data_IF_574650265382
#
_entry.id   IF_574650265382
#
_cell.length_a   1.000
_cell.length_b   1.000
_cell.length_c   1.000
_cell.angle_alpha   90.00
_cell.angle_beta   90.00
_cell.angle_gamma   90.00
#
_symmetry.space_group_name_H-M   'P 1'
#
loop_
_entity.id
_entity.type
_entity.pdbx_description
1 polymer ?
#
# COMPACT_ATOMS: atom_id res chain seq x y z
N UNK A 1 -5.66 -5.64 -22.53
CA UNK A 1 -6.24 -5.07 -23.57
C UNK A 1 -7.71 -5.61 -23.65
N UNK A 2 -8.26 -4.63 -24.49
CA UNK A 2 -9.71 -5.39 -24.93
C UNK A 2 -9.73 -6.75 -25.59
N UNK A 3 -8.63 -7.04 -26.66
CA UNK A 3 -7.78 -8.24 -27.22
C UNK A 3 -7.39 -9.30 -26.19
N UNK A 4 -7.91 -8.75 -25.29
CA UNK A 4 -6.65 -10.22 -24.39
C UNK A 4 -7.33 -11.45 -23.94
N UNK A 5 -6.45 -12.40 -24.42
CA UNK A 5 -6.73 -13.99 -24.60
C UNK A 5 -7.89 -14.35 -22.99
N UNK A 6 -7.16 -13.82 -21.60
CA UNK A 6 -7.82 -13.42 -20.86
C UNK A 6 -9.21 -13.57 -20.82
N UNK A 7 -10.13 -12.74 -21.80
CA UNK A 7 -11.45 -12.58 -21.91
C UNK A 7 -11.73 -14.09 -21.98
N UNK A 8 -11.42 -14.71 -22.85
CA UNK A 8 -11.92 -15.93 -23.45
C UNK A 8 -12.03 -17.50 -22.71
N UNK A 9 -11.36 -17.19 -21.37
CA UNK A 9 -10.96 -18.35 -20.73
C UNK A 9 -12.16 -19.15 -20.26
N UNK A 10 -13.21 -20.42 -19.95
CA UNK A 10 -13.99 -20.60 -19.55
C UNK A 10 -14.44 -20.79 -18.41
N UNK A 11 -13.30 -21.06 -17.70
CA UNK A 11 -12.98 -21.24 -16.12
C UNK A 11 -12.88 -19.95 -15.43
N UNK A 12 -12.77 -18.88 -15.69
CA UNK A 12 -11.99 -17.33 -15.65
C UNK A 12 -13.44 -16.44 -15.49
N UNK A 13 -13.15 -15.87 -13.84
CA UNK A 13 -14.31 -14.47 -13.84
C UNK A 13 -12.97 -13.38 -13.55
N UNK A 14 -13.46 -12.21 -14.70
CA UNK A 14 -12.27 -11.59 -14.82
C UNK A 14 -13.51 -10.24 -14.51
N UNK A 15 -12.94 -9.30 -13.49
CA UNK A 15 -13.62 -7.99 -13.13
C UNK A 15 -12.44 -7.17 -13.77
N UNK A 16 -12.89 -5.58 -13.72
CA UNK A 16 -11.90 -4.88 -14.35
C UNK A 16 -11.43 -3.91 -12.61
N UNK A 17 -10.13 -3.75 -12.48
CA UNK A 17 -9.44 -3.12 -11.09
C UNK A 17 -9.95 -2.27 -10.36
N UNK A 18 -11.52 -2.46 -9.99
CA UNK A 18 -12.42 -1.53 -9.34
C UNK A 18 -12.78 -2.40 -7.93
N UNK A 19 -12.35 -3.20 -7.80
CA UNK A 19 -12.42 -3.68 -5.92
C UNK A 19 -11.73 -2.97 -4.95
N UNK A 20 -11.17 -2.00 -5.36
CA UNK A 20 -10.73 -1.08 -4.37
C UNK A 20 -11.72 -0.22 -4.00
N UNK A 21 -12.30 0.51 -5.37
CA UNK A 21 -13.33 1.34 -5.40
C UNK A 21 -14.63 1.45 -4.54
N UNK A 22 -14.61 0.51 -3.20
CA UNK A 22 -15.58 0.69 -2.29
C UNK A 22 -15.70 2.25 -2.07
N UNK A 23 -17.43 2.68 -1.37
CA UNK A 23 -17.71 3.68 -1.30
C UNK A 23 -16.97 3.73 0.37
N UNK A 24 -16.34 2.89 1.15
CA UNK A 24 -16.38 3.08 2.50
C UNK A 24 -15.01 2.91 2.70
N UNK A 25 -14.01 3.06 1.05
CA UNK A 25 -12.48 2.94 1.64
C UNK A 25 -12.28 4.65 1.57
N UNK A 26 -12.73 5.81 1.61
CA UNK A 26 -12.29 6.96 2.01
C UNK A 26 -12.39 7.11 3.23
N UNK A 27 -13.34 7.00 3.94
CA UNK A 27 -13.18 7.18 4.97
C UNK A 27 -12.63 6.02 6.12
N UNK A 28 -12.17 4.94 5.56
CA UNK A 28 -11.36 4.01 6.48
C UNK A 28 -9.82 4.42 6.18
N UNK A 29 -9.41 4.53 5.01
CA UNK A 29 -8.06 5.63 4.44
C UNK A 29 -8.04 6.38 4.94
N UNK A 30 -8.44 7.73 5.51
CA UNK A 30 -8.45 8.66 6.05
C UNK A 30 -8.75 8.64 7.51
N UNK A 31 -9.40 7.71 7.80
CA UNK A 31 -9.45 7.28 9.84
C UNK A 31 -8.06 6.52 9.94
N UNK A 32 -7.60 5.69 9.89
CA UNK A 32 -6.48 5.06 9.29
C UNK A 32 -5.06 5.78 9.28
N UNK A 33 -5.16 7.15 8.46
CA UNK A 33 -4.03 8.18 8.55
C UNK A 33 -3.89 8.72 9.02
N UNK A 34 -4.78 9.18 10.32
CA UNK A 34 -4.80 10.31 10.77
C UNK A 34 -4.76 9.44 12.51
N UNK A 35 -4.49 8.49 12.63
CA UNK A 35 -4.34 7.06 13.47
C UNK A 35 -2.92 7.37 14.24
N UNK A 36 -2.63 7.09 12.15
CA UNK A 36 -0.97 6.72 12.25
C UNK A 36 -0.33 7.74 12.42
N UNK A 37 -0.88 8.76 12.08
CA UNK A 37 -0.08 10.53 12.02
C UNK A 37 0.25 10.79 14.03
N UNK A 38 -1.25 10.84 14.62
CA UNK A 38 -0.49 10.50 15.65
C UNK A 38 0.41 9.82 16.22
N UNK A 39 0.28 8.79 16.01
CA UNK A 39 1.39 7.87 16.66
C UNK A 39 2.94 8.17 16.33
N UNK A 40 2.44 8.98 14.76
CA UNK A 40 4.16 9.40 14.38
C UNK A 40 4.49 10.73 15.13
N UNK A 41 3.89 11.42 15.52
CA UNK A 41 3.65 12.91 16.22
C UNK A 41 4.32 12.25 17.39
N UNK A 42 3.70 11.32 18.34
CA UNK A 42 4.21 10.65 19.26
C UNK A 42 5.61 10.24 19.24
N UNK A 43 6.28 9.82 18.30
CA UNK A 43 7.31 8.41 18.36
C UNK A 43 6.94 7.54 18.74
N UNK A 44 5.76 7.01 18.74
CA UNK A 44 4.91 5.68 18.74
C UNK A 44 4.84 4.54 17.42
N UNK A 45 5.27 3.86 17.03
CA UNK A 45 5.04 2.90 16.22
C UNK A 45 4.16 2.74 15.19
N UNK A 46 3.86 3.28 14.06
CA UNK A 46 2.74 3.45 12.98
C UNK A 46 2.30 1.47 13.00
N UNK A 47 0.72 1.70 13.30
CA UNK A 47 0.30 0.45 12.43
C UNK A 47 0.43 -0.65 11.27
N UNK A 48 0.80 0.11 10.37
CA UNK A 48 1.12 -0.39 8.79
C UNK A 48 2.55 -0.22 8.36
N UNK A 49 3.50 -0.44 9.83
CA UNK A 49 5.08 -0.40 9.32
C UNK A 49 5.41 -1.51 8.87
N UNK A 50 5.74 -1.39 7.00
CA UNK A 50 6.31 -2.12 6.30
C UNK A 50 7.61 -2.12 6.47
N UNK A 51 8.48 -3.29 6.95
CA UNK A 51 9.60 -3.80 6.84
C UNK A 51 9.86 -3.78 5.03
N UNK A 52 10.57 -2.55 4.90
CA UNK A 52 10.88 -2.82 3.29
C UNK A 52 11.80 -3.89 2.51
N UNK A 53 12.54 -4.81 4.01
CA UNK A 53 13.03 -6.07 3.73
C UNK A 53 12.63 -7.34 3.81
N UNK A 54 11.29 -7.43 3.86
CA UNK A 54 10.92 -8.57 3.66
C UNK A 54 9.91 -8.43 1.97
N UNK A 55 9.56 -9.35 1.33
CA UNK A 55 8.55 -9.31 0.59
C UNK A 55 9.36 -9.72 -0.77
N UNK A 56 9.82 -8.59 -1.92
CA UNK A 56 11.46 -9.25 -2.79
C UNK A 56 12.09 -7.92 -2.97
N UNK A 57 13.49 -7.92 -2.21
CA UNK A 57 14.31 -6.76 -2.89
C UNK A 57 14.82 -7.34 -4.04
N UNK A 58 15.26 -6.45 -5.25
CA UNK A 58 16.43 -6.59 -5.61
C UNK A 58 18.04 -6.24 -4.83
N UNK A 59 18.63 -7.52 -4.90
CA UNK A 59 19.81 -8.10 -3.43
C UNK A 59 20.55 -6.33 -3.05
N UNK A 60 20.56 -5.35 -3.42
CA UNK A 60 21.70 -4.39 -3.05
C UNK A 60 20.46 -2.89 -2.80
N UNK A 61 19.59 -2.97 -3.24
CA UNK A 61 18.39 -1.42 -2.86
C UNK A 61 17.50 -1.73 -2.25
N UNK A 62 17.22 -1.97 -1.11
CA UNK A 62 16.15 -1.36 -0.74
C UNK A 62 16.42 -0.55 0.47
N UNK A 63 16.20 1.19 0.08
CA UNK A 63 16.40 2.44 0.90
C UNK A 63 16.33 2.28 1.78
N UNK A 64 17.84 3.26 2.27
CA UNK A 64 17.84 3.50 3.71
C UNK A 64 16.45 3.54 4.65
N UNK A 65 16.61 3.24 5.89
CA UNK A 65 15.70 3.44 6.78
C UNK A 65 14.81 4.52 6.24
N UNK A 66 13.66 5.07 6.27
CA UNK A 66 12.52 5.68 5.90
C UNK A 66 12.93 6.95 6.84
N UNK A 67 12.96 6.42 8.28
CA UNK A 67 13.05 6.70 9.51
C UNK A 67 14.47 7.62 9.69
N UNK A 68 15.35 7.65 9.04
CA UNK A 68 16.66 8.41 8.22
C UNK A 68 16.40 9.29 7.85
N UNK A 69 15.27 9.45 6.89
CA UNK A 69 15.12 10.83 6.09
C UNK A 69 14.56 11.85 6.72
N UNK A 70 15.79 12.99 6.71
CA UNK A 70 15.40 14.39 7.36
C UNK A 70 13.93 14.74 7.00
N UNK A 71 12.94 15.10 8.02
CA UNK A 71 11.93 15.71 7.50
C UNK A 71 11.95 16.97 8.09
N UNK A 72 12.50 17.94 8.59
CA UNK A 72 12.66 19.11 8.77
C UNK A 72 12.60 20.14 7.28
N UNK A 73 11.41 20.28 7.29
CA UNK A 73 11.03 21.19 5.90
C UNK A 73 9.92 22.15 7.00
#
# INVERSE_FOLDING_TARGET
>A
SADSELWDLENCIITPHAAGASPKRHHRTVGFFCENLKRYLTGEAIQNEIDKNVGFPDVDKRAEDIRKVDTEA
#
